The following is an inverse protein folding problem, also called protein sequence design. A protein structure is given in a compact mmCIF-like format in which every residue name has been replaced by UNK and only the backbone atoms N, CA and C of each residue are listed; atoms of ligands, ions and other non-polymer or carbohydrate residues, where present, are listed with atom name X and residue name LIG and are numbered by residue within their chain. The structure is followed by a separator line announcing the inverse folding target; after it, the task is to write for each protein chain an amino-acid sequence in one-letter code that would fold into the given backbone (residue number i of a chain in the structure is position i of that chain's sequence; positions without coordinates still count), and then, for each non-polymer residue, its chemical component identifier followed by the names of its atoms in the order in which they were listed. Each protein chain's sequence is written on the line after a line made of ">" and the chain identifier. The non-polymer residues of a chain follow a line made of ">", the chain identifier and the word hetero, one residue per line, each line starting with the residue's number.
data_IF_877609012620
#
_entry.id   IF_877609012620
#
_cell.length_a   1.000
_cell.length_b   1.000
_cell.length_c   1.000
_cell.angle_alpha   90.00
_cell.angle_beta   90.00
_cell.angle_gamma   90.00
#
_symmetry.space_group_name_H-M   'P 1'
#
loop_
_entity.id
_entity.type
_entity.pdbx_description
1 polymer ?
#
# COMPACT_ATOMS: atom_id res chain seq x y z
N UNK A 1 -3.76 -18.17 -29.84
CA UNK A 1 -4.99 -18.70 -28.66
C UNK A 1 -3.88 -18.92 -27.22
N UNK A 2 -2.85 -18.62 -27.36
CA UNK A 2 -2.30 -19.27 -26.20
C UNK A 2 -2.02 -18.11 -25.13
N UNK A 3 -1.81 -16.91 -25.51
CA UNK A 3 -1.65 -15.53 -24.86
C UNK A 3 -3.19 -14.66 -23.87
N UNK A 4 -4.18 -15.62 -24.71
CA UNK A 4 -5.37 -15.34 -23.61
C UNK A 4 -5.68 -15.89 -22.45
N UNK A 5 -5.12 -17.35 -22.60
CA UNK A 5 -5.29 -18.14 -21.37
C UNK A 5 -4.56 -17.92 -20.44
N UNK A 6 -3.00 -17.75 -20.54
CA UNK A 6 -1.84 -17.14 -19.70
C UNK A 6 -2.29 -15.83 -18.96
N UNK A 7 -2.37 -15.38 -20.02
CA UNK A 7 -2.92 -13.79 -18.97
C UNK A 7 -4.36 -14.49 -18.05
N UNK A 8 -4.69 -14.81 -18.19
CA UNK A 8 -6.00 -15.15 -16.76
C UNK A 8 -5.78 -16.08 -16.10
N UNK A 9 -4.59 -16.92 -16.16
CA UNK A 9 -4.09 -17.59 -14.79
C UNK A 9 -3.53 -16.50 -14.01
N UNK A 10 -2.23 -15.84 -14.68
CA UNK A 10 -2.25 -14.63 -13.90
C UNK A 10 -2.61 -13.85 -13.40
N UNK A 11 -3.61 -13.38 -13.60
CA UNK A 11 -4.87 -12.33 -13.35
C UNK A 11 -5.64 -13.16 -11.87
N UNK A 12 -5.69 -14.51 -12.08
CA UNK A 12 -6.55 -14.80 -10.95
C UNK A 12 -5.16 -15.04 -10.05
N UNK A 13 -4.30 -15.35 -10.88
CA UNK A 13 -3.46 -15.53 -9.42
C UNK A 13 -2.95 -14.23 -8.92
N UNK A 14 -3.18 -13.15 -9.51
CA UNK A 14 -2.85 -11.76 -8.51
C UNK A 14 -3.86 -11.69 -7.65
N UNK A 15 -5.57 -12.29 -8.30
CA UNK A 15 -6.20 -11.87 -7.16
C UNK A 15 -6.39 -12.55 -6.00
N UNK A 16 -5.87 -13.93 -6.20
CA UNK A 16 -5.76 -14.64 -5.03
C UNK A 16 -4.63 -14.23 -3.99
N UNK A 17 -3.55 -13.61 -4.60
CA UNK A 17 -2.86 -13.25 -3.99
C UNK A 17 -3.35 -11.90 -3.33
N UNK A 18 -4.01 -10.93 -3.85
CA UNK A 18 -4.65 -9.86 -2.77
C UNK A 18 -5.25 -10.07 -1.95
N UNK A 19 -6.43 -11.21 -2.00
CA UNK A 19 -7.25 -11.36 -1.15
C UNK A 19 -6.48 -12.12 0.06
N UNK A 20 -5.78 -13.02 0.28
CA UNK A 20 -4.61 -13.35 1.48
C UNK A 20 -4.34 -14.75 1.11
N UNK A 21 -3.89 -15.64 2.71
CA UNK A 21 -3.47 -17.03 2.50
C UNK A 21 -4.91 -18.26 2.97
N UNK A 22 -5.76 -18.06 2.08
CA UNK A 22 -6.80 -18.94 2.62
C UNK A 22 -6.73 -20.29 1.71
N UNK A 23 -6.75 -21.26 1.61
CA UNK A 23 -6.18 -23.08 1.44
C UNK A 23 -6.61 -22.68 -0.02
N UNK A 24 -7.97 -22.44 -0.47
CA UNK A 24 -8.51 -22.05 -2.02
C UNK A 24 -7.52 -21.15 -2.78
N UNK A 25 -6.76 -20.20 -2.04
CA UNK A 25 -5.37 -19.27 -2.85
C UNK A 25 -4.91 -19.73 -3.42
N UNK A 26 -4.22 -20.65 -2.05
CA UNK A 26 -2.91 -21.18 -1.99
C UNK A 26 -2.72 -22.29 -3.70
N UNK A 27 -3.94 -23.03 -4.01
CA UNK A 27 -3.73 -24.00 -5.04
C UNK A 27 -4.08 -23.04 -6.17
N UNK A 28 -5.05 -22.13 -5.98
CA UNK A 28 -5.04 -21.15 -7.47
C UNK A 28 -3.46 -20.47 -7.59
N UNK A 29 -2.99 -20.09 -6.96
CA UNK A 29 -1.50 -19.12 -6.90
C UNK A 29 -0.39 -20.74 -7.21
N UNK A 30 -0.29 -21.51 -6.40
CA UNK A 30 0.40 -22.45 -6.76
C UNK A 30 0.43 -23.19 -8.75
N UNK A 31 -0.83 -23.56 -8.65
CA UNK A 31 -1.04 -24.02 -10.36
C UNK A 31 -0.68 -22.84 -11.45
N UNK A 32 -1.16 -21.98 -11.24
CA UNK A 32 -0.71 -20.51 -12.14
C UNK A 32 0.95 -20.36 -12.23
N UNK A 33 1.78 -20.50 -11.11
CA UNK A 33 3.29 -20.33 -11.01
C UNK A 33 3.89 -21.62 -11.41
N UNK A 34 3.13 -22.99 -11.29
CA UNK A 34 4.16 -23.77 -12.27
C UNK A 34 3.47 -24.32 -13.85
N UNK A 35 2.13 -23.53 -14.06
CA UNK A 35 2.18 -23.82 -15.08
C UNK A 35 2.35 -23.21 -15.91
N UNK A 36 2.45 -21.47 -15.72
CA UNK A 36 3.03 -20.36 -16.43
C UNK A 36 3.37 -19.22 -15.61
N UNK A 37 4.62 -19.47 -15.03
CA UNK A 37 5.28 -18.60 -14.34
C UNK A 37 5.72 -17.46 -14.92
N UNK A 38 6.22 -17.42 -16.06
CA UNK A 38 6.42 -15.65 -16.87
C UNK A 38 5.49 -14.99 -16.90
N UNK A 39 3.91 -15.45 -17.18
CA UNK A 39 2.85 -14.95 -17.25
C UNK A 39 2.55 -14.19 -15.78
N UNK A 40 2.84 -14.78 -14.74
CA UNK A 40 3.07 -14.58 -13.36
C UNK A 40 3.59 -13.74 -12.75
N UNK A 41 4.94 -13.76 -13.27
CA UNK A 41 5.85 -12.90 -13.00
C UNK A 41 5.77 -11.63 -13.97
N UNK A 42 5.49 -10.76 -15.18
CA UNK A 42 4.87 -10.74 -15.76
C UNK A 42 4.26 -9.39 -15.28
N UNK A 43 3.26 -10.48 -14.85
CA UNK A 43 2.04 -9.14 -14.81
C UNK A 43 2.23 -9.14 -13.31
N UNK A 44 3.04 -9.76 -12.32
CA UNK A 44 3.26 -9.28 -10.88
C UNK A 44 3.99 -8.32 -10.98
N UNK A 45 5.23 -7.79 -11.60
CA UNK A 45 5.96 -6.54 -12.35
C UNK A 45 4.77 -5.72 -12.49
N UNK A 46 4.18 -5.66 -13.37
CA UNK A 46 2.81 -4.45 -13.83
C UNK A 46 2.30 -4.16 -12.77
N UNK A 47 1.97 -5.03 -12.00
CA UNK A 47 0.61 -4.73 -10.68
C UNK A 47 1.59 -4.05 -9.49
N UNK A 48 2.61 -3.84 -9.57
CA UNK A 48 3.23 -3.76 -8.30
C UNK A 48 3.21 -4.61 -7.47
N UNK A 49 2.95 -6.33 -7.85
CA UNK A 49 2.52 -7.09 -6.29
C UNK A 49 3.68 -7.97 -6.32
N UNK A 50 4.81 -7.97 -7.13
CA UNK A 50 5.80 -9.17 -7.33
C UNK A 50 6.87 -9.55 -5.48
N UNK A 51 6.79 -8.23 -4.57
CA UNK A 51 7.31 -8.61 -3.22
C UNK A 51 6.29 -9.21 -2.22
N UNK A 52 4.83 -9.08 -3.18
CA UNK A 52 3.54 -9.64 -2.49
C UNK A 52 3.49 -11.58 -3.08
N UNK A 53 3.84 -11.46 -4.16
CA UNK A 53 4.59 -13.11 -4.54
C UNK A 53 5.54 -13.36 -3.88
N UNK A 54 6.49 -13.12 -4.26
CA UNK A 54 7.71 -13.25 -3.44
C UNK A 54 7.25 -13.53 -2.21
N UNK A 55 7.00 -12.55 -1.72
CA UNK A 55 6.66 -13.45 0.40
C UNK A 55 5.71 -14.02 0.16
N UNK A 56 4.51 -14.32 -0.39
CA UNK A 56 4.16 -15.79 -0.25
C UNK A 56 4.49 -16.66 -0.56
N UNK A 57 5.25 -16.90 -1.90
CA UNK A 57 5.87 -18.19 -2.22
C UNK A 57 7.17 -18.24 -1.10
N UNK A 58 7.92 -17.56 -0.48
CA UNK A 58 8.34 -17.59 0.84
C UNK A 58 8.07 -18.45 1.97
N UNK A 59 6.63 -17.91 2.42
CA UNK A 59 5.88 -18.76 3.46
C UNK A 59 5.30 -19.85 2.81
N UNK A 60 5.22 -20.07 1.41
CA UNK A 60 4.01 -21.13 1.17
C UNK A 60 5.27 -22.03 -0.04
N UNK A 61 6.40 -22.90 -0.11
CA UNK A 61 6.67 -23.32 -1.02
C UNK A 61 6.20 -24.38 -2.44
N UNK A 62 6.63 -23.83 -3.59
CA UNK A 62 6.05 -24.71 -4.04
C UNK A 62 7.35 -26.06 -4.88
N UNK A 63 6.94 -26.92 -4.66
CA UNK A 63 8.32 -28.07 -4.54
C UNK A 63 8.23 -27.90 -6.04
N UNK A 64 8.12 -27.49 -7.30
CA UNK A 64 7.97 -27.90 -8.57
C UNK A 64 8.86 -26.46 -9.51
N UNK A 65 8.80 -25.26 -7.92
CA UNK A 65 9.06 -24.39 -8.65
C UNK A 65 11.13 -24.01 -8.94
N UNK A 66 11.72 -24.01 -9.71
CA UNK A 66 12.84 -24.00 -10.20
C UNK A 66 13.62 -23.23 -9.13
N UNK A 67 14.75 -23.30 -8.68
CA UNK A 67 15.57 -23.20 -7.01
C UNK A 67 16.24 -21.58 -7.71
N UNK A 68 16.48 -21.72 -8.68
CA UNK A 68 17.01 -20.10 -9.39
C UNK A 68 15.73 -18.85 -9.35
N UNK A 69 14.68 -19.35 -9.69
CA UNK A 69 13.54 -18.17 -9.41
C UNK A 69 13.07 -18.58 -7.96
N UNK A 70 13.57 -19.69 -7.16
CA UNK A 70 13.15 -18.80 -5.63
C UNK A 70 14.24 -18.03 -5.39
N UNK A 71 15.59 -18.21 -5.75
CA UNK A 71 16.59 -17.25 -4.75
C UNK A 71 16.11 -15.85 -5.60
N UNK A 72 15.91 -16.03 -6.57
CA UNK A 72 15.38 -14.18 -7.53
C UNK A 72 14.29 -13.74 -6.70
N UNK A 73 13.41 -14.44 -6.16
CA UNK A 73 12.29 -13.97 -6.06
C UNK A 73 12.70 -13.30 -4.36
N UNK A 74 13.49 -14.20 -3.45
CA UNK A 74 13.76 -14.19 -2.28
C UNK A 74 14.70 -12.80 -2.44
N UNK A 75 15.76 -12.73 -3.35
CA UNK A 75 16.33 -11.45 -3.44
C UNK A 75 15.52 -10.56 -3.47
N UNK A 76 14.46 -10.46 -4.37
CA UNK A 76 13.59 -9.18 -4.36
C UNK A 76 12.94 -9.09 -3.19
N UNK A 77 12.55 -9.84 -2.83
CA UNK A 77 11.63 -9.55 -1.28
C UNK A 77 13.21 -8.97 -0.35
N UNK A 78 13.90 -9.95 0.09
CA UNK A 78 15.17 -9.08 0.51
C UNK A 78 15.53 -7.47 0.55
N UNK A 79 15.80 -7.28 -1.15
CA UNK A 79 15.79 -5.67 -1.36
C UNK A 79 14.80 -5.07 -1.18
N UNK A 80 13.33 -5.53 -1.50
CA UNK A 80 12.53 -4.22 -1.20
C UNK A 80 12.10 -4.09 0.91
N UNK A 81 12.32 -5.49 1.38
CA UNK A 81 12.60 -5.22 3.12
C UNK A 81 13.13 -4.18 3.43
N UNK A 82 14.64 -4.04 2.81
CA UNK A 82 15.88 -2.93 3.31
C UNK A 82 15.13 -1.69 2.49
N UNK A 83 14.59 -1.72 1.33
CA UNK A 83 14.10 -0.26 1.13
C UNK A 83 12.99 0.54 1.94
N UNK A 84 11.88 -0.43 2.34
CA UNK A 84 11.02 -0.29 3.63
C UNK A 84 11.47 -0.13 4.26
N UNK A 85 12.66 -0.64 5.39
CA UNK A 85 12.99 -0.12 6.27
C UNK A 85 13.64 1.23 6.29
N UNK A 86 14.59 1.18 5.09
CA UNK A 86 15.34 2.99 4.79
C UNK A 86 14.35 4.10 5.30
N UNK A 87 13.29 3.79 3.91
CA UNK A 87 11.69 4.80 3.63
C UNK A 87 11.20 5.09 5.03
N UNK A 88 11.16 3.84 6.10
CA UNK A 88 10.37 3.97 7.43
C UNK A 88 11.45 4.81 8.47
N UNK A 89 12.69 4.27 8.27
CA UNK A 89 13.39 5.47 9.03
C UNK A 89 13.83 6.84 8.96
N UNK A 90 13.40 6.82 7.76
CA UNK A 90 13.11 8.33 7.05
C UNK A 90 11.88 9.05 7.35
N UNK A 91 11.00 8.32 7.36
CA UNK A 91 9.58 8.98 7.83
C UNK A 91 9.30 9.36 9.08
N UNK A 92 9.81 8.20 9.98
CA UNK A 92 10.30 8.42 11.50
C UNK A 92 10.94 9.46 11.64
N UNK A 93 11.95 9.94 11.22
CA UNK A 93 12.84 11.13 11.85
C UNK A 93 11.59 12.45 10.82
N UNK A 94 11.42 12.26 9.73
CA UNK A 94 10.52 13.32 8.94
C UNK A 94 9.25 14.39 9.73
N UNK A 95 8.85 13.30 10.52
CA UNK A 95 7.50 13.37 11.16
C UNK A 95 7.81 13.86 12.28
N UNK A 96 8.62 13.26 13.06
CA UNK A 96 9.19 13.89 14.20
C UNK A 96 9.54 15.49 14.07
N UNK A 97 10.57 15.45 13.18
CA UNK A 97 10.90 16.49 13.02
C UNK A 97 9.77 17.91 12.36
N UNK A 98 8.84 17.33 11.66
CA UNK A 98 7.32 18.00 11.51
C UNK A 98 6.87 18.36 13.08
N UNK A 99 6.46 17.61 13.66
CA UNK A 99 5.82 17.50 14.95
C UNK A 99 6.77 18.34 16.18
N UNK A 100 7.73 18.73 15.52
CA UNK A 100 8.70 19.83 16.30
C UNK A 100 8.47 20.94 16.13
N UNK A 101 8.32 21.22 15.10
CA UNK A 101 8.00 22.46 14.05
C UNK A 101 6.70 22.67 14.48
N UNK A 102 5.78 22.11 15.25
CA UNK A 102 4.09 22.44 15.51
C UNK A 102 3.22 22.18 14.14
N UNK A 103 4.10 20.86 13.09
CA UNK A 103 2.91 20.75 12.03
C UNK A 103 2.46 19.87 12.30
N UNK A 104 1.08 19.38 12.02
CA UNK A 104 0.58 17.97 12.45
C UNK A 104 0.59 17.15 10.60
N UNK A 105 1.23 16.06 11.08
CA UNK A 105 1.23 15.23 9.45
C UNK A 105 0.72 13.79 9.97
N UNK A 106 0.82 13.34 8.60
CA UNK A 106 0.11 11.90 8.40
C UNK A 106 0.85 10.93 7.50
N UNK A 107 1.47 9.97 7.59
CA UNK A 107 1.73 9.42 6.70
C UNK A 107 0.80 8.36 5.77
N UNK A 108 0.49 8.30 4.76
CA UNK A 108 -0.63 7.92 3.74
C UNK A 108 -0.15 6.34 3.05
N UNK A 109 -0.75 6.00 2.29
CA UNK A 109 -0.05 5.03 1.43
C UNK A 109 0.38 3.88 1.41
N UNK A 110 1.67 3.10 0.71
CA UNK A 110 2.09 1.94 0.59
C UNK A 110 2.98 1.75 2.22
N UNK A 111 3.17 2.96 2.76
CA UNK A 111 4.69 2.82 3.66
C UNK A 111 3.35 2.47 5.80
N UNK A 112 2.23 3.47 5.02
CA UNK A 112 1.10 3.83 6.28
C UNK A 112 0.53 2.09 6.72
N UNK A 113 0.41 1.59 5.51
CA UNK A 113 0.04 0.40 5.33
C UNK A 113 0.58 -1.16 5.60
N UNK A 114 1.77 -0.87 5.65
CA UNK A 114 2.65 -1.45 5.51
C UNK A 114 2.90 -2.92 6.64
N UNK A 115 3.31 -2.03 7.68
CA UNK A 115 3.33 -2.73 9.03
C UNK A 115 1.84 -3.02 9.65
N UNK A 116 0.29 -2.42 9.21
CA UNK A 116 -0.63 -3.06 9.92
C UNK A 116 -1.04 -4.18 9.23
N UNK A 117 -1.04 -3.97 7.74
CA UNK A 117 -1.58 -5.11 6.40
C UNK A 117 -0.83 -5.94 6.44
N UNK A 118 0.60 -5.95 6.60
CA UNK A 118 1.40 -6.80 5.84
C UNK A 118 2.93 -7.28 6.88
N UNK A 119 2.23 -6.52 8.27
CA UNK A 119 3.25 -7.13 9.45
C UNK A 119 4.44 -7.36 9.18
N UNK A 120 4.83 -5.89 8.26
CA UNK A 120 6.24 -6.02 8.58
C UNK A 120 6.77 -6.42 7.28
N UNK A 121 6.90 -7.58 6.99
CA UNK A 121 7.30 -8.41 6.06
C UNK A 121 7.74 -8.01 4.57
N UNK A 122 7.95 -6.85 4.40
CA UNK A 122 8.14 -6.11 2.47
C UNK A 122 7.73 -6.36 1.98
N UNK A 123 6.20 -7.45 2.23
CA UNK A 123 5.54 -7.63 1.10
C UNK A 123 4.68 -6.86 0.00
N UNK A 124 4.60 -5.63 1.28
CA UNK A 124 4.27 -4.27 -0.07
C UNK A 124 4.88 -3.55 -0.43
N UNK A 125 5.23 -3.46 -1.67
CA UNK A 125 5.99 -2.76 -2.76
C UNK A 125 5.82 -0.97 -2.94
N UNK A 126 6.55 -0.24 -2.64
CA UNK A 126 6.22 0.79 -2.82
C UNK A 126 7.39 1.93 -3.00
N UNK A 127 7.08 3.12 -3.72
CA UNK A 127 8.68 4.31 -4.13
C UNK A 127 9.01 4.98 -3.04
N UNK A 128 7.84 5.64 -2.20
CA UNK A 128 8.13 6.89 -1.70
C UNK A 128 7.35 7.03 -0.71
N UNK A 129 7.48 8.01 0.24
CA UNK A 129 7.12 8.29 1.40
C UNK A 129 5.82 9.53 1.11
N UNK A 130 4.33 8.82 1.18
CA UNK A 130 2.88 9.95 0.77
C UNK A 130 2.71 10.62 2.25
N UNK A 131 2.60 11.79 2.78
CA UNK A 131 2.58 13.18 3.52
C UNK A 131 1.73 13.58 3.36
N UNK A 132 0.43 13.90 4.03
CA UNK A 132 -0.59 14.68 4.59
C UNK A 132 -0.14 15.72 5.48
N UNK A 133 -0.17 17.06 5.33
CA UNK A 133 -0.64 18.42 6.45
C UNK A 133 -1.56 19.12 5.53
N UNK A 134 -1.45 19.84 6.64
CA UNK A 134 -2.55 21.17 6.41
C UNK A 134 -2.30 22.02 5.80
N UNK A 135 -3.01 22.57 4.88
CA UNK A 135 -2.90 23.09 3.48
C UNK A 135 -1.82 24.28 4.34
N UNK A 136 -2.37 24.75 5.45
CA UNK A 136 -1.29 26.38 6.00
C UNK A 136 -0.23 25.85 6.09
N UNK A 137 0.24 24.88 6.38
CA UNK A 137 1.40 24.63 7.13
C UNK A 137 2.79 24.29 5.91
N UNK A 138 2.22 24.76 5.17
CA UNK A 138 3.13 24.31 3.51
C UNK A 138 4.59 24.40 3.69
N UNK A 139 4.76 25.93 3.97
CA UNK A 139 5.71 26.52 4.06
C UNK A 139 6.52 26.00 4.94
N UNK A 140 5.95 25.96 6.59
CA UNK A 140 6.42 25.10 7.58
C UNK A 140 7.35 24.19 7.28
N UNK A 141 6.79 22.73 6.61
CA UNK A 141 7.09 21.80 6.19
C UNK A 141 7.96 21.90 4.97
N UNK A 142 8.13 22.52 4.25
CA UNK A 142 9.11 22.86 3.27
C UNK A 142 10.68 23.20 3.93
N UNK A 143 10.40 24.38 4.69
CA UNK A 143 11.08 24.63 5.70
C UNK A 143 12.62 23.33 6.40
N UNK A 144 11.31 22.19 7.04
CA UNK A 144 11.74 20.79 8.14
C UNK A 144 12.57 20.25 6.96
N UNK A 145 11.56 20.09 5.34
CA UNK A 145 12.62 18.84 4.52
C UNK A 145 13.31 19.55 4.25
N UNK A 146 13.85 21.08 3.66
CA UNK A 146 15.43 21.44 3.61
C UNK A 146 16.14 21.66 4.49
N UNK A 147 15.45 21.31 5.94
CA UNK A 147 16.56 21.35 6.85
C UNK A 147 17.25 19.73 7.34
N UNK A 148 16.44 18.82 6.49
CA UNK A 148 16.52 17.85 6.54
C UNK A 148 17.61 16.64 4.86
N UNK A 149 17.53 17.58 4.24
CA UNK A 149 18.31 17.67 2.98
C UNK A 149 17.57 17.35 1.97
N UNK A 150 16.54 17.36 2.03
CA UNK A 150 15.63 17.27 0.67
C UNK A 150 15.50 18.44 0.32
N UNK A 151 15.15 18.24 -1.76
CA UNK A 151 15.49 19.44 -2.60
C UNK A 151 14.05 19.36 -3.41
N UNK A 152 13.41 20.15 -3.37
CA UNK A 152 12.17 20.07 -3.45
C UNK A 152 12.84 19.74 -5.30
N UNK A 153 11.63 18.39 -5.91
CA UNK A 153 11.05 18.52 -7.17
C UNK A 153 10.91 19.70 -8.59
N UNK A 154 11.04 19.56 -9.61
CA UNK A 154 10.12 20.76 -10.49
C UNK A 154 8.64 20.41 -10.61
N UNK A 155 7.94 19.22 -9.94
CA UNK A 155 6.95 19.21 -9.97
C UNK A 155 6.39 19.73 -8.31
N UNK A 156 4.88 20.39 -8.33
CA UNK A 156 4.75 20.60 -7.02
C UNK A 156 4.70 19.77 -6.08
N UNK A 157 5.38 19.68 -5.02
CA UNK A 157 4.71 18.48 -4.14
C UNK A 157 5.88 17.30 -3.73
N UNK A 158 6.31 16.99 -4.84
CA UNK A 158 7.78 15.83 -4.70
C UNK A 158 9.06 16.61 -4.06
N UNK A 159 9.88 15.79 -2.85
CA UNK A 159 10.85 16.16 -2.15
C UNK A 159 11.83 14.92 -2.50
N UNK A 160 12.98 14.92 -2.94
CA UNK A 160 14.36 13.91 -2.69
C UNK A 160 15.03 14.20 -1.70
N UNK A 161 15.71 13.50 -1.32
CA UNK A 161 16.66 13.15 -0.64
C UNK A 161 17.90 12.54 -1.34
N UNK A 162 19.20 12.26 -1.38
CA UNK A 162 19.81 11.61 -1.97
C UNK A 162 20.65 10.71 -0.44
N UNK A 163 20.83 9.43 -0.67
CA UNK A 163 20.96 8.44 0.34
C UNK A 163 22.44 8.32 0.68
N UNK A 164 23.26 8.51 -0.74
CA UNK A 164 24.57 7.24 -1.24
C UNK A 164 24.82 5.94 -0.92
N UNK A 165 23.08 5.67 -1.06
CA UNK A 165 23.31 4.45 -0.89
C UNK A 165 22.72 3.84 -1.87
N UNK A 166 23.41 2.42 -2.53
CA UNK A 166 23.24 1.71 -3.99
C UNK A 166 21.86 1.21 -4.23
N UNK A 167 21.41 0.95 -3.24
CA UNK A 167 19.64 -0.02 -3.03
C UNK A 167 18.82 1.04 -2.66
N UNK A 168 18.90 2.17 -2.51
CA UNK A 168 18.23 3.01 -2.18
C UNK A 168 18.45 4.47 -2.12
N UNK A 169 18.86 4.81 -3.58
CA UNK A 169 19.53 6.05 -4.15
C UNK A 169 19.28 7.26 -3.32
N UNK A 170 17.66 7.43 -3.58
CA UNK A 170 17.07 8.63 -3.35
C UNK A 170 15.54 7.86 -2.00
N UNK A 171 15.50 9.04 -1.22
CA UNK A 171 14.69 8.92 -0.58
C UNK A 171 13.18 9.78 -1.15
N UNK A 172 12.15 9.67 -1.71
CA UNK A 172 11.15 10.83 -2.13
C UNK A 172 10.09 10.89 -0.74
N UNK A 173 9.99 12.03 -0.94
CA UNK A 173 8.53 12.66 -0.04
C UNK A 173 7.64 13.20 -1.32
N UNK A 174 6.10 12.58 -0.80
CA UNK A 174 5.37 13.43 -2.14
C UNK A 174 4.24 13.79 -0.95
N UNK A 175 3.85 15.30 -0.80
CA UNK A 175 3.27 15.89 -0.30
C UNK A 175 2.00 16.28 -0.81
N UNK A 176 0.91 16.02 0.32
CA UNK A 176 -0.41 16.48 -0.28
C UNK A 176 -0.87 17.38 1.19
N UNK A 177 -1.63 17.96 0.29
CA UNK A 177 -2.01 18.84 1.49
C UNK A 177 -3.93 18.90 1.25
N UNK A 178 -4.10 18.00 0.57
CA UNK A 178 -5.95 17.71 -0.10
C UNK A 178 -5.54 16.25 0.02
N UNK A 179 -6.93 15.46 0.25
CA UNK A 179 -7.01 13.85 -0.33
C UNK A 179 -8.04 13.85 -1.00
N UNK A 180 -8.12 12.68 -2.14
CA UNK A 180 -9.24 12.68 -3.00
C UNK A 180 -10.21 12.12 -1.87
N UNK A 181 -11.17 13.16 -1.37
CA UNK A 181 -12.48 13.48 -0.32
C UNK A 181 -12.77 12.04 -0.22
N UNK A 182 -12.14 11.99 1.59
CA UNK A 182 -12.38 10.72 2.05
C UNK A 182 -13.73 10.37 3.05
N UNK A 183 -15.01 10.93 2.45
CA UNK A 183 -16.30 10.89 3.03
C UNK A 183 -16.31 12.03 4.00
N UNK A 184 -17.91 12.97 3.41
CA UNK A 184 -18.28 13.71 4.02
C UNK A 184 -17.72 14.83 4.41
N UNK A 185 -18.15 16.01 3.63
CA UNK A 185 -17.27 17.59 3.70
C UNK A 185 -15.53 17.36 4.34
N UNK A 186 -14.85 16.40 4.39
CA UNK A 186 -13.19 16.53 5.41
C UNK A 186 -12.64 17.57 4.94
N UNK A 187 -12.42 18.37 6.13
CA UNK A 187 -11.75 19.30 6.45
C UNK A 187 -10.38 18.65 6.93
N UNK A 188 -8.85 18.82 6.00
CA UNK A 188 -7.88 17.85 6.06
C UNK A 188 -7.21 18.13 7.84
N UNK A 189 -8.00 19.30 8.50
CA UNK A 189 -7.31 19.33 9.52
C UNK A 189 -7.94 18.54 10.81
N UNK A 190 -9.72 18.33 10.57
CA UNK A 190 -10.10 17.21 11.22
C UNK A 190 -9.43 15.69 11.05
N UNK A 191 -9.53 14.82 9.80
CA UNK A 191 -8.28 14.38 9.52
C UNK A 191 -7.03 14.02 10.34
N UNK A 192 -6.39 15.35 9.82
CA UNK A 192 -5.29 15.11 10.70
C UNK A 192 -5.17 15.20 12.78
N UNK A 193 -6.47 15.84 13.13
CA UNK A 193 -7.06 15.69 14.67
C UNK A 193 -6.89 14.26 15.20
N UNK A 194 -7.72 13.90 14.09
CA UNK A 194 -8.14 11.89 14.60
C UNK A 194 -6.95 11.39 13.67
N UNK A 195 -6.45 11.16 13.58
CA UNK A 195 -5.05 10.47 13.26
C UNK A 195 -4.70 9.62 14.22
N UNK A 196 -4.28 8.65 13.91
CA UNK A 196 -3.63 7.38 14.67
C UNK A 196 -2.29 7.30 14.71
N UNK A 197 -1.59 6.29 15.15
CA UNK A 197 0.00 6.02 15.45
C UNK A 197 0.25 4.26 15.24
N UNK A 198 0.94 4.09 14.21
CA UNK A 198 2.03 2.61 14.04
C UNK A 198 2.94 3.06 15.33
N UNK A 199 3.32 1.74 15.90
CA UNK A 199 4.23 1.63 17.00
C UNK A 199 5.20 0.90 15.77
N UNK A 200 6.42 1.32 15.63
CA UNK A 200 7.35 1.03 14.85
C UNK A 200 8.58 0.37 15.56
N UNK A 201 8.80 -1.42 15.96
CA UNK A 201 10.09 -1.58 16.44
C UNK A 201 10.91 -1.46 15.93
N UNK A 202 12.36 -0.91 16.36
CA UNK A 202 12.37 -0.72 17.21
C UNK A 202 12.67 0.70 18.22
N UNK A 203 11.80 1.61 17.26
CA UNK A 203 11.67 3.23 17.25
C UNK A 203 10.99 2.93 18.10
N UNK A 204 11.07 4.77 19.25
CA UNK A 204 9.87 5.15 20.22
C UNK A 204 9.08 5.96 19.33
N UNK A 205 9.55 6.59 18.44
CA UNK A 205 8.26 7.02 17.81
C UNK A 205 7.42 6.68 17.05
N UNK A 206 6.38 6.74 17.30
CA UNK A 206 5.54 6.31 16.67
C UNK A 206 5.23 7.32 14.97
N UNK A 207 4.59 5.99 14.20
CA UNK A 207 4.65 6.76 12.84
C UNK A 207 2.77 7.45 12.64
N UNK A 208 2.64 8.75 12.36
CA UNK A 208 1.68 8.89 12.59
C UNK A 208 0.50 8.65 11.09
N UNK A 209 -0.35 7.80 11.12
CA UNK A 209 -1.03 7.61 10.41
C UNK A 209 -3.09 7.75 10.11
N UNK A 210 -3.85 7.56 9.00
CA UNK A 210 -5.08 7.96 9.04
C UNK A 210 -5.66 7.04 9.74
N UNK A 211 -6.81 7.47 10.49
CA UNK A 211 -7.57 6.58 11.90
C UNK A 211 -8.20 5.50 10.51
N UNK A 212 -8.56 4.51 10.97
CA UNK A 212 -8.63 3.04 9.80
C UNK A 212 -9.83 2.96 9.04
N UNK A 213 -10.75 3.43 9.12
CA UNK A 213 -11.91 4.16 8.73
C UNK A 213 -11.67 5.25 7.80
N UNK A 214 -10.99 6.07 7.90
CA UNK A 214 -10.33 7.20 7.14
C UNK A 214 -9.53 6.75 6.52
N UNK A 215 -8.43 5.49 6.63
CA UNK A 215 -7.53 4.81 5.47
C UNK A 215 -8.46 4.04 4.67
N UNK A 216 -9.45 3.59 4.85
CA UNK A 216 -9.53 2.41 4.06
C UNK A 216 -11.01 3.76 2.95
N UNK A 217 -11.15 4.76 3.55
CA UNK A 217 -12.08 5.52 2.43
C UNK A 217 -11.20 6.49 1.50
N UNK A 218 -9.81 6.56 1.62
CA UNK A 218 -8.95 7.21 1.14
C UNK A 218 -8.29 6.35 0.05
N UNK A 219 -7.99 4.76 0.38
CA UNK A 219 -7.90 3.80 -0.38
C UNK A 219 -8.12 3.44 -1.66
N UNK A 220 -10.04 3.21 -1.40
CA UNK A 220 -11.17 3.37 -2.31
C UNK A 220 -10.90 4.57 -3.14
N UNK A 221 -11.49 5.88 -2.31
CA UNK A 221 -11.00 6.90 -3.67
C UNK A 221 -10.22 7.01 -4.56
N UNK A 222 -8.87 6.87 -3.67
CA UNK A 222 -7.48 6.30 -4.68
C UNK A 222 -7.60 5.52 -5.95
N UNK A 223 -8.15 4.35 -5.81
CA UNK A 223 -8.53 3.58 -6.29
C UNK A 223 -9.86 3.27 -7.70
N UNK A 224 -10.62 4.32 -7.87
CA UNK A 224 -11.39 5.11 -8.65
C UNK A 224 -10.49 5.52 -9.59
N UNK A 225 -9.85 6.67 -8.91
CA UNK A 225 -8.92 7.52 -10.09
C UNK A 225 -7.12 6.86 -10.53
N UNK A 226 -6.68 5.75 -9.42
CA UNK A 226 -5.82 5.20 -10.05
C UNK A 226 -5.56 3.27 -9.39
N UNK A 227 -6.47 3.09 -10.78
CA UNK A 227 -7.03 1.71 -10.38
C UNK A 227 -5.73 0.73 -10.45
N UNK A 228 -5.03 -0.09 -9.30
CA UNK A 228 -3.87 -0.86 -9.65
C UNK A 228 -4.56 -2.10 -8.31
N UNK A 229 -4.21 -3.34 -8.53
CA UNK A 229 -3.45 -4.85 -8.08
C UNK A 229 -3.33 -4.28 -6.45
N UNK A 230 -1.92 -3.08 -6.64
CA UNK A 230 -1.50 -2.90 -4.92
C UNK A 230 -2.68 -1.92 -3.76
N UNK A 231 -3.40 -1.49 -4.69
CA UNK A 231 -4.12 -0.51 -3.67
C UNK A 231 -5.67 -1.17 -3.99
N UNK A 232 -6.30 -2.12 -4.76
CA UNK A 232 -6.96 -3.40 -4.58
C UNK A 232 -6.56 -4.66 -3.12
N UNK A 233 -5.36 -4.61 -3.93
CA UNK A 233 -5.06 -5.75 -2.13
C UNK A 233 -5.40 -4.77 -0.63
N UNK A 234 -4.58 -3.10 -0.76
CA UNK A 234 -4.67 -2.61 0.21
C UNK A 234 -6.39 -2.65 0.89
N UNK A 235 -6.80 -2.56 -0.19
CA UNK A 235 -8.45 -2.01 0.33
C UNK A 235 -8.95 -3.71 0.97
N UNK A 236 -8.97 -4.52 -0.05
CA UNK A 236 -9.25 -6.11 0.74
C UNK A 236 -8.84 -5.81 2.07
N UNK A 237 -7.55 -5.80 2.38
CA UNK A 237 -7.07 -6.14 3.73
C UNK A 237 -7.45 -5.01 4.81
N UNK A 238 -7.88 -4.08 4.61
CA UNK A 238 -8.49 -2.66 5.04
C UNK A 238 -9.74 -3.61 5.83
N UNK A 239 -10.29 -3.51 4.45
CA UNK A 239 -11.85 -4.49 4.77
C UNK A 239 -12.37 -5.53 5.80
N UNK A 240 -11.32 -6.35 5.71
CA UNK A 240 -10.93 -7.56 6.58
C UNK A 240 -10.88 -6.88 8.13
N UNK A 241 -10.41 -5.95 8.23
CA UNK A 241 -9.95 -5.70 9.41
C UNK A 241 -10.62 -4.37 10.42
N UNK A 242 -10.85 -3.88 9.63
CA UNK A 242 -12.33 -2.39 9.69
C UNK A 242 -13.22 -2.51 8.36
N UNK A 243 -14.66 -2.09 9.77
CA UNK A 243 -15.14 -2.23 8.99
C UNK A 243 -15.21 -0.51 8.11
N UNK A 244 -16.02 -0.43 7.22
CA UNK A 244 -15.30 0.96 6.14
C UNK A 244 -16.50 1.62 6.96
N UNK A 245 -16.73 2.98 7.40
CA UNK A 245 -17.74 3.73 7.53
C UNK A 245 -18.51 3.30 6.49
N UNK A 246 -19.83 4.31 6.77
CA UNK A 246 -20.85 4.41 5.60
C UNK A 246 -20.34 5.61 4.87
N UNK A 247 -19.95 5.08 3.24
CA UNK A 247 -19.48 5.82 2.30
C UNK A 247 -20.22 6.74 2.07
N UNK A 248 -19.88 7.89 2.05
CA UNK A 248 -21.04 9.32 1.96
C UNK A 248 -20.59 10.04 0.89
N UNK A 249 -19.21 9.45 0.14
CA UNK A 249 -18.60 10.38 -1.13
C UNK A 249 -18.38 9.55 -2.34
N UNK A 250 -19.12 10.05 -3.75
CA UNK A 250 -18.83 9.59 -4.67
C UNK A 250 -17.56 8.66 -5.25
N UNK A 251 -16.58 9.36 -5.37
CA UNK A 251 -15.51 8.45 -5.32
C UNK A 251 -14.82 7.32 -4.37
N UNK A 252 -15.38 7.63 -3.08
CA UNK A 252 -15.30 6.24 -2.59
C UNK A 252 -16.71 5.00 -2.68
N UNK A 253 -17.79 5.41 -3.90
CA UNK A 253 -18.27 4.53 -4.07
C UNK A 253 -18.05 3.81 -5.28
N UNK A 254 -17.23 5.18 -6.45
CA UNK A 254 -16.35 4.17 -7.42
C UNK A 254 -15.32 3.51 -7.53
N UNK A 255 -14.80 3.58 -5.79
CA UNK A 255 -13.34 2.74 -5.82
C UNK A 255 -13.70 1.32 -5.22
N UNK A 256 -15.12 1.75 -4.72
CA UNK A 256 -15.82 0.25 -4.24
C UNK A 256 -16.56 -0.57 -5.34
N UNK A 257 -17.17 0.15 -6.44
CA UNK A 257 -17.29 -0.50 -7.60
C UNK A 257 -16.19 -1.05 -8.12
N UNK A 258 -15.16 -0.58 -8.55
CA UNK A 258 -13.05 -0.98 -8.93
C UNK A 258 -13.24 -2.38 -8.43
N UNK A 259 -13.26 -2.02 -6.73
CA UNK A 259 -13.35 -3.30 -6.32
C UNK A 259 -13.88 -4.81 -6.54
N UNK A 260 -15.52 -4.21 -6.63
CA UNK A 260 -16.35 -5.41 -7.04
C UNK A 260 -16.44 -5.75 -8.09
N UNK A 261 -15.41 -5.01 -9.06
CA UNK A 261 -15.16 -5.64 -10.45
C UNK A 261 -14.33 -6.49 -10.81
N UNK A 262 -13.34 -6.89 -9.66
CA UNK A 262 -12.96 -8.33 -9.13
C UNK A 262 -13.13 -9.10 -8.39
N UNK A 263 -14.04 -9.08 -7.32
CA UNK A 263 -14.43 -9.31 -6.81
C UNK A 263 -16.08 -9.52 -6.41
N UNK A 264 -16.78 -9.82 -7.32
CA UNK A 264 -18.41 -9.66 -6.89
C UNK A 264 -18.98 -10.03 -6.44
N UNK A 265 -18.25 -10.97 -5.30
CA UNK A 265 -18.91 -11.90 -4.17
C UNK A 265 -19.30 -10.74 -3.06
N UNK A 266 -18.76 -9.30 -3.35
CA UNK A 266 -18.52 -8.31 -2.09
C UNK A 266 -19.83 -7.99 -2.21
N UNK A 267 -20.61 -7.53 -1.24
CA UNK A 267 -21.65 -6.70 -0.73
C UNK A 267 -21.84 -5.16 -2.07
N UNK A 268 -23.36 -5.66 -2.47
CA UNK A 268 -23.31 -3.96 -3.03
C UNK A 268 -23.09 -3.03 -2.33
N UNK A 269 -22.75 -2.52 -1.36
CA UNK A 269 -22.84 -1.14 -0.52
C UNK A 269 -21.31 -1.86 0.82
N UNK A 270 -20.27 -1.15 0.76
CA UNK A 270 -19.52 -1.63 1.59
C UNK A 270 -19.69 -1.56 3.12
N UNK A 271 -20.49 -0.59 3.31
CA UNK A 271 -20.58 -0.73 4.87
C UNK A 271 -21.75 -2.10 5.37
N UNK A 272 -22.00 -3.03 4.29
CA UNK A 272 -22.36 -4.45 4.84
C UNK A 272 -21.53 -4.90 4.80
N UNK A 273 -20.43 -4.87 4.57
CA UNK A 273 -18.93 -6.24 4.62
C UNK A 273 -18.78 -6.55 5.88
N UNK A 274 -18.91 -7.61 6.45
CA UNK A 274 -18.75 -8.27 7.51
C UNK A 274 -17.55 -8.61 7.61
N UNK A 275 -16.92 -7.89 9.18
CA UNK A 275 -15.70 -8.04 9.25
C UNK A 275 -15.23 -9.45 9.69
N UNK A 276 -14.51 -10.22 8.76
CA UNK A 276 -14.31 -11.63 8.75
C UNK A 276 -15.36 -12.67 8.73
N UNK A 277 -16.15 -13.01 7.54
CA UNK A 277 -16.24 -14.18 7.43
C UNK A 277 -15.92 -14.31 5.61
N UNK A 278 -14.66 -15.23 5.43
CA UNK A 278 -13.94 -15.74 4.13
C UNK A 278 -15.69 -15.58 3.62
N UNK A 279 -15.92 -15.07 2.31
CA UNK A 279 -17.27 -15.41 1.38
C UNK A 279 -16.44 -16.59 0.83
N UNK A 280 -16.91 -17.71 1.36
CA UNK A 280 -16.70 -18.89 0.99
C UNK A 280 -18.37 -19.76 -0.40
N UNK A 281 -17.30 -18.90 -1.79
CA UNK A 281 -18.34 -19.95 -2.43
C UNK A 281 -17.44 -19.14 -4.09
#
# INVERSE_FOLDING_TARGET
>A
MTDRRACRFAEDAVRALCWGTGADNHETIARAVVAELGAVLGQSVRSKTLCLLAAYLHDHPVAELDRTVTRFLDSTLRTNRYKTYTCRVAALADTAKLRTAGVAAVVLGGLSVEHSLYASTGARQFSDIDLLIAPGDAERTYAVLRSQGYQPSRDSGTWTRPTGDPIVPLIVVDLATTLPRSGTEDDVPDLLARRTSVKVPPHDHPLPVLAPSDAVNHTLARLATQPGWALAADAIRQLRTTSPPAPHHADVLAGWSVLRSHWPLLPAHPARCAIDEEPHR
#
